data_IF_357796822143
#
_entry.id   IF_357796822143
#
_cell.length_a   1.000
_cell.length_b   1.000
_cell.length_c   1.000
_cell.angle_alpha   90.00
_cell.angle_beta   90.00
_cell.angle_gamma   90.00
#
_symmetry.space_group_name_H-M   'P 1'
#
loop_
_entity.id
_entity.type
_entity.pdbx_description
1 polymer ?
#
# COMPACT_ATOMS: atom_id res chain seq x y z
N UNK A 1 49.97 12.69 32.90
CA UNK A 1 49.29 11.55 32.19
C UNK A 1 49.42 12.71 30.70
N UNK A 2 50.78 12.05 29.84
CA UNK A 2 50.42 12.61 28.73
C UNK A 2 49.51 11.84 27.44
N UNK A 3 48.83 12.45 26.61
CA UNK A 3 47.82 11.97 25.68
C UNK A 3 48.78 11.90 24.51
N UNK A 4 49.00 10.45 24.17
CA UNK A 4 49.97 9.59 22.96
C UNK A 4 48.66 10.97 22.12
N UNK A 5 49.54 11.55 21.11
CA UNK A 5 48.85 12.09 19.92
C UNK A 5 49.19 10.62 19.07
N UNK A 6 47.73 10.19 18.60
CA UNK A 6 48.12 9.21 17.43
C UNK A 6 48.34 10.29 16.33
N UNK A 7 49.01 9.43 15.82
CA UNK A 7 50.28 10.13 14.73
C UNK A 7 49.47 9.40 13.09
N UNK A 8 48.76 10.43 12.54
CA UNK A 8 48.10 10.59 11.56
C UNK A 8 49.03 9.99 10.05
N UNK A 9 50.04 10.03 10.12
CA UNK A 9 50.63 9.33 9.54
C UNK A 9 50.56 7.36 8.91
N UNK A 10 49.63 6.92 10.09
CA UNK A 10 49.48 5.36 10.17
C UNK A 10 48.46 4.93 9.24
N UNK A 11 48.37 5.17 8.29
CA UNK A 11 46.98 4.53 7.73
C UNK A 11 47.69 3.92 6.61
N UNK A 12 47.35 2.08 7.23
CA UNK A 12 47.57 1.29 5.93
C UNK A 12 48.03 1.04 5.09
N UNK A 13 49.02 0.86 4.72
CA UNK A 13 49.78 0.98 2.98
C UNK A 13 48.64 0.31 2.30
N UNK A 14 47.71 -0.65 2.40
CA UNK A 14 46.96 -1.14 1.24
C UNK A 14 45.37 0.14 0.98
N UNK A 15 45.67 0.72 1.68
CA UNK A 15 44.50 2.35 1.57
C UNK A 15 45.01 3.11 0.76
N UNK A 16 46.75 2.94 0.54
CA UNK A 16 47.50 4.21 0.04
C UNK A 16 47.35 3.97 -1.84
N UNK A 17 47.39 2.71 -2.22
CA UNK A 17 47.77 2.59 -3.59
C UNK A 17 46.58 3.10 -4.42
N UNK A 18 45.77 3.82 -4.62
CA UNK A 18 45.31 4.24 -5.97
C UNK A 18 45.69 3.54 -6.89
N UNK A 19 45.12 1.90 -7.30
CA UNK A 19 45.38 1.30 -8.52
C UNK A 19 44.86 2.12 -9.63
N UNK A 20 45.55 2.18 -10.63
CA UNK A 20 45.03 3.21 -12.09
C UNK A 20 44.24 2.31 -12.34
N UNK A 21 42.95 2.64 -13.43
CA UNK A 21 42.39 1.87 -14.60
C UNK A 21 43.55 1.11 -15.27
N UNK A 22 45.11 1.74 -15.90
CA UNK A 22 45.61 1.58 -16.94
C UNK A 22 45.86 0.19 -16.03
N UNK A 23 46.55 -0.05 -14.90
CA UNK A 23 47.09 -0.94 -13.90
C UNK A 23 46.27 -2.09 -13.72
N UNK A 24 45.20 -2.40 -14.29
CA UNK A 24 44.37 -3.36 -14.45
C UNK A 24 44.29 -4.26 -15.46
N UNK A 25 44.65 -5.61 -15.10
CA UNK A 25 44.61 -7.04 -16.24
C UNK A 25 42.97 -6.35 -16.97
N UNK A 26 43.17 -7.09 -18.44
CA UNK A 26 41.61 -7.29 -18.98
C UNK A 26 40.88 -7.68 -18.08
N UNK A 27 40.86 -8.96 -17.52
CA UNK A 27 39.82 -9.92 -16.79
C UNK A 27 39.58 -8.83 -15.82
N UNK A 28 40.29 -8.24 -14.35
CA UNK A 28 39.92 -7.30 -13.63
C UNK A 28 38.80 -6.10 -14.55
N UNK A 29 39.41 -5.52 -15.73
CA UNK A 29 38.84 -5.09 -15.90
C UNK A 29 37.27 -5.33 -16.55
N UNK A 30 37.59 -6.17 -17.07
CA UNK A 30 35.81 -6.97 -17.15
C UNK A 30 35.05 -6.95 -15.84
N UNK A 31 35.68 -7.10 -14.92
CA UNK A 31 35.09 -7.53 -13.62
C UNK A 31 34.61 -6.51 -12.96
N UNK A 32 35.06 -5.46 -13.14
CA UNK A 32 34.76 -4.29 -12.68
C UNK A 32 33.56 -3.34 -13.23
N UNK A 33 33.60 -3.80 -14.64
CA UNK A 33 32.30 -3.15 -15.79
C UNK A 33 30.94 -3.91 -15.32
N UNK A 34 31.30 -5.17 -15.56
CA UNK A 34 30.47 -6.08 -14.69
C UNK A 34 29.43 -5.69 -13.10
N UNK A 35 30.58 -5.40 -12.16
CA UNK A 35 30.06 -4.89 -10.98
C UNK A 35 29.91 -3.58 -11.06
N UNK A 36 30.31 -2.79 -11.61
CA UNK A 36 29.90 -1.19 -12.33
C UNK A 36 27.98 -1.68 -12.57
N UNK A 37 28.00 -2.66 -14.24
CA UNK A 37 27.09 -2.60 -14.62
C UNK A 37 25.59 -3.11 -13.78
N UNK A 38 26.09 -3.83 -12.64
CA UNK A 38 24.70 -4.36 -11.74
C UNK A 38 24.88 -3.38 -10.24
N UNK A 39 25.06 -2.41 -10.18
CA UNK A 39 25.25 -1.28 -9.47
C UNK A 39 24.51 -0.38 -10.19
N UNK A 40 24.35 -0.20 -11.96
CA UNK A 40 24.01 0.61 -12.24
C UNK A 40 22.33 0.45 -12.66
N UNK A 41 22.15 -0.72 -12.52
CA UNK A 41 20.83 -1.71 -12.30
C UNK A 41 20.52 -1.36 -11.02
N UNK A 42 21.14 -2.16 -9.91
CA UNK A 42 20.00 -1.46 -8.90
C UNK A 42 20.14 -0.24 -8.78
N UNK A 43 20.67 0.74 -9.52
CA UNK A 43 20.41 2.28 -8.83
C UNK A 43 19.14 2.31 -9.16
N UNK A 44 18.83 2.45 -11.12
CA UNK A 44 17.83 2.82 -11.82
C UNK A 44 16.47 1.57 -10.89
N UNK A 45 16.50 0.55 -10.85
CA UNK A 45 15.88 -0.10 -10.00
C UNK A 45 15.17 0.73 -8.96
N UNK A 46 16.33 1.29 -7.78
CA UNK A 46 15.85 2.25 -6.71
C UNK A 46 15.56 3.76 -7.33
N UNK A 47 15.63 3.98 -8.32
CA UNK A 47 15.20 5.20 -8.54
C UNK A 47 13.55 4.96 -9.00
N UNK A 48 13.54 3.86 -9.62
CA UNK A 48 11.64 3.68 -10.25
C UNK A 48 11.00 3.31 -9.01
N UNK A 49 11.33 2.43 -8.26
CA UNK A 49 10.77 2.31 -6.93
C UNK A 49 10.35 3.31 -6.12
N UNK A 50 11.10 4.36 -5.98
CA UNK A 50 11.08 5.81 -5.56
C UNK A 50 10.23 6.46 -6.00
N UNK A 51 10.28 6.70 -7.14
CA UNK A 51 9.02 7.21 -8.25
C UNK A 51 7.95 6.54 -7.75
N UNK A 52 7.63 5.37 -7.98
CA UNK A 52 6.89 5.12 -8.38
C UNK A 52 6.08 4.32 -6.66
N UNK A 53 6.42 4.86 -5.75
CA UNK A 53 6.06 4.42 -4.34
C UNK A 53 5.61 5.89 -4.16
N UNK A 54 5.59 6.64 -4.56
CA UNK A 54 5.22 7.53 -4.12
C UNK A 54 3.22 7.89 -3.69
N UNK A 55 2.73 8.75 -2.70
CA UNK A 55 1.71 8.69 -2.57
C UNK A 55 0.88 9.44 -3.64
N UNK A 56 1.39 10.12 -4.65
CA UNK A 56 0.87 10.81 -5.74
C UNK A 56 0.80 10.10 -7.00
N UNK A 57 2.07 9.41 -7.09
CA UNK A 57 1.75 8.45 -8.26
C UNK A 57 1.13 7.24 -7.74
N UNK A 58 0.97 6.43 -6.41
CA UNK A 58 -0.32 5.92 -6.37
C UNK A 58 -1.54 6.38 -6.71
N UNK A 59 -1.98 7.59 -6.45
CA UNK A 59 -3.21 8.05 -6.52
C UNK A 59 -3.20 8.29 -8.21
N UNK A 60 -2.67 8.78 -8.59
CA UNK A 60 -2.62 8.58 -10.73
C UNK A 60 -3.00 6.84 -10.74
N UNK A 61 -2.36 5.77 -10.58
CA UNK A 61 -2.57 4.79 -10.71
C UNK A 61 -3.66 4.58 -10.57
N UNK A 62 -3.91 4.58 -9.67
CA UNK A 62 -5.92 4.33 -8.67
C UNK A 62 -6.62 5.26 -10.32
N UNK A 63 -6.34 6.48 -10.12
CA UNK A 63 -7.32 7.11 -10.87
C UNK A 63 -7.65 7.06 -12.28
N UNK A 64 -6.35 6.15 -13.02
CA UNK A 64 -6.21 6.04 -14.28
C UNK A 64 -6.87 4.51 -14.10
N UNK A 65 -6.42 3.54 -13.50
CA UNK A 65 -7.87 2.17 -13.24
C UNK A 65 -9.21 2.39 -12.99
N UNK A 66 -9.35 3.63 -12.03
CA UNK A 66 -10.58 3.81 -11.64
C UNK A 66 -11.80 3.95 -13.13
N UNK A 67 -10.89 5.06 -13.87
CA UNK A 67 -11.18 5.22 -14.98
C UNK A 67 -11.77 4.79 -16.38
N UNK A 68 -10.25 3.67 -15.93
CA UNK A 68 -10.20 2.47 -17.15
C UNK A 68 -11.57 1.34 -16.45
N UNK A 69 -12.38 1.55 -15.85
CA UNK A 69 -12.86 0.23 -15.10
C UNK A 69 -12.39 -0.60 -15.01
N UNK A 70 -10.82 -0.82 -14.49
CA UNK A 70 -9.96 -2.15 -14.37
C UNK A 70 -10.02 -2.17 -12.74
N UNK A 71 -11.27 -2.72 -12.38
CA UNK A 71 -11.84 -2.74 -10.71
C UNK A 71 -11.17 -3.55 -10.26
N UNK A 72 -9.97 -4.60 -10.84
CA UNK A 72 -9.23 -5.63 -10.11
C UNK A 72 -7.62 -4.91 -9.87
N UNK A 73 -7.54 -4.13 -10.90
CA UNK A 73 -6.57 -3.21 -10.65
C UNK A 73 -6.65 -1.76 -9.38
N UNK A 74 -7.89 -1.48 -9.91
CA UNK A 74 -8.22 -0.78 -8.86
C UNK A 74 -7.84 -1.48 -6.80
N UNK A 75 -8.41 -2.40 -7.29
CA UNK A 75 -8.67 -3.21 -5.26
C UNK A 75 -6.69 -3.54 -5.31
N UNK A 76 -5.99 -3.64 -6.05
CA UNK A 76 -4.64 -3.47 -5.74
C UNK A 76 -3.76 -2.70 -5.82
N UNK A 77 -4.44 -1.97 -5.56
CA UNK A 77 -4.06 -0.05 -5.18
C UNK A 77 -4.93 0.31 -3.83
N UNK A 78 -5.52 -0.57 -3.95
CA UNK A 78 -6.88 -0.09 -2.35
C UNK A 78 -5.94 -0.80 -1.41
N UNK A 79 -6.03 -0.22 -0.09
CA UNK A 79 -5.73 -0.70 1.06
C UNK A 79 -6.95 -1.93 1.63
N UNK A 80 -6.70 -2.98 1.27
CA UNK A 80 -8.45 -3.39 1.74
C UNK A 80 -7.78 -4.66 2.67
N UNK A 81 -8.22 -4.57 4.12
CA UNK A 81 -7.94 -5.91 5.18
C UNK A 81 -7.44 -6.89 4.87
N UNK A 82 -6.83 -7.81 5.48
CA UNK A 82 -6.03 -9.12 5.13
C UNK A 82 -7.04 -9.94 6.03
N UNK A 83 -8.47 -10.15 5.49
CA UNK A 83 -8.92 -10.92 6.27
C UNK A 83 -9.82 -12.26 4.72
N UNK A 84 -10.59 -13.43 5.17
CA UNK A 84 -10.80 -14.03 3.94
C UNK A 84 -12.01 -13.40 3.36
N UNK A 85 -12.79 -12.52 3.87
CA UNK A 85 -14.29 -11.50 3.74
C UNK A 85 -14.48 -10.36 2.78
N UNK A 86 -12.72 -10.14 2.70
CA UNK A 86 -13.03 -9.07 1.68
C UNK A 86 -11.64 -9.27 0.82
N UNK A 87 -12.04 -9.50 -0.16
CA UNK A 87 -11.13 -9.81 -1.53
C UNK A 87 -11.11 -9.07 -2.69
N UNK A 88 -9.94 -9.09 -3.47
CA UNK A 88 -10.18 -8.32 -4.40
C UNK A 88 -11.30 -8.41 -5.18
N UNK A 89 -11.79 -9.68 -5.38
CA UNK A 89 -13.20 -10.09 -6.94
C UNK A 89 -14.47 -9.48 -6.04
N UNK A 90 -14.44 -9.54 -4.36
CA UNK A 90 -15.88 -8.74 -4.03
C UNK A 90 -15.33 -7.20 -3.99
N UNK A 91 -14.25 -6.55 -3.61
CA UNK A 91 -13.70 -5.32 -3.97
C UNK A 91 -14.20 -4.61 -5.70
N UNK A 92 -14.12 -5.69 -6.45
CA UNK A 92 -13.96 -5.43 -8.46
C UNK A 92 -15.65 -5.56 -8.42
N UNK A 93 -16.32 -6.42 -7.46
CA UNK A 93 -17.93 -6.34 -8.20
C UNK A 93 -18.52 -5.38 -6.92
N UNK A 94 -17.99 -5.33 -5.83
CA UNK A 94 -18.92 -3.68 -5.26
C UNK A 94 -18.84 -2.29 -6.04
N UNK A 95 -17.42 -2.10 -6.83
CA UNK A 95 -17.34 -1.44 -7.37
C UNK A 95 -17.81 -1.13 -8.96
N UNK A 96 -18.04 -2.52 -9.66
CA UNK A 96 -18.70 -2.66 -10.96
C UNK A 96 -20.58 -1.86 -10.52
N UNK A 97 -20.79 -2.44 -9.35
CA UNK A 97 -22.13 -2.00 -8.79
C UNK A 97 -22.34 0.05 -8.81
N UNK A 98 -21.46 0.13 -7.97
CA UNK A 98 -22.01 1.25 -6.89
C UNK A 98 -20.85 2.32 -7.64
N UNK A 99 -19.54 2.22 -8.31
CA UNK A 99 -19.12 2.94 -8.49
C UNK A 99 -19.32 3.83 -10.03
N UNK A 100 -18.57 5.39 -9.99
CA UNK A 100 -19.04 6.07 -10.94
C UNK A 100 -18.62 5.48 -12.69
N UNK A 101 -19.14 5.34 -13.49
CA UNK A 101 -18.48 5.10 -14.62
C UNK A 101 -18.46 6.46 -15.61
N UNK A 102 -18.43 6.35 -16.80
CA UNK A 102 -18.09 7.23 -18.02
C UNK A 102 -17.09 8.27 -17.80
N UNK A 103 -16.19 8.24 -16.77
CA UNK A 103 -15.43 9.23 -16.59
C UNK A 103 -14.29 9.94 -17.53
N UNK A 104 -14.23 10.96 -18.36
CA UNK A 104 -13.54 10.99 -19.53
C UNK A 104 -12.16 11.14 -19.38
N UNK A 105 -11.86 12.26 -17.97
CA UNK A 105 -10.94 12.59 -17.20
C UNK A 105 -10.85 13.10 -16.02
N UNK A 106 -9.49 13.47 -15.68
CA UNK A 106 -9.12 13.52 -13.84
C UNK A 106 -8.07 14.43 -14.01
N UNK A 107 -7.90 15.40 -12.56
CA UNK A 107 -6.81 16.25 -12.65
C UNK A 107 -6.71 15.77 -11.00
N UNK A 108 -6.04 15.79 -10.61
CA UNK A 108 -5.16 14.98 -9.22
C UNK A 108 -4.17 16.78 -8.76
N UNK A 109 -5.23 17.02 -7.29
CA UNK A 109 -4.56 18.47 -6.87
C UNK A 109 -4.09 18.13 -5.48
N UNK A 110 -3.42 18.54 -5.04
CA UNK A 110 -3.31 18.59 -3.36
C UNK A 110 -3.56 20.30 -2.92
N UNK A 111 -4.07 20.48 -2.01
CA UNK A 111 -5.24 21.65 -1.50
C UNK A 111 -4.57 21.39 0.26
N UNK A 112 -4.73 23.21 0.31
CA UNK A 112 -3.65 23.17 1.66
C UNK A 112 -4.85 22.37 3.27
N UNK A 113 -6.22 21.90 2.69
CA UNK A 113 -7.14 21.49 3.51
C UNK A 113 -5.89 19.59 3.73
N UNK A 114 -6.02 19.17 2.16
CA UNK A 114 -5.02 17.90 2.01
C UNK A 114 -4.22 17.57 2.78
N UNK A 115 -3.26 19.00 3.15
CA UNK A 115 -2.16 18.92 3.97
C UNK A 115 -2.40 18.93 5.42
N UNK A 116 -3.26 19.57 5.95
CA UNK A 116 -3.93 19.00 7.45
C UNK A 116 -4.04 17.73 7.26
N UNK A 117 -4.62 17.03 6.58
CA UNK A 117 -4.71 14.93 6.68
C UNK A 117 -3.12 14.63 7.17
N UNK A 118 -1.94 14.95 6.33
CA UNK A 118 -0.99 14.44 6.74
C UNK A 118 -0.09 14.88 8.09
N UNK A 119 -0.78 16.35 8.25
CA UNK A 119 -0.18 17.14 10.08
C UNK A 119 -0.89 16.09 10.78
N UNK A 120 -1.53 15.62 10.55
CA UNK A 120 -2.77 15.26 11.40
C UNK A 120 -2.69 13.40 11.89
N UNK A 121 -2.31 13.21 10.78
CA UNK A 121 -2.07 11.32 10.81
C UNK A 121 -0.50 11.25 11.23
N UNK A 122 0.12 12.55 11.40
CA UNK A 122 1.67 12.19 11.58
C UNK A 122 2.40 11.82 10.33
N UNK A 123 1.75 12.04 9.02
CA UNK A 123 2.57 11.45 7.99
C UNK A 123 2.28 10.08 7.64
N UNK A 124 1.28 9.67 8.39
CA UNK A 124 0.54 8.25 7.97
C UNK A 124 -0.38 8.04 6.45
N UNK A 125 -0.56 9.46 6.50
CA UNK A 125 -2.20 9.78 5.29
C UNK A 125 -1.76 10.68 4.51
N UNK A 126 -2.18 10.75 3.25
CA UNK A 126 -2.13 12.03 2.53
C UNK A 126 -3.55 12.57 1.69
N UNK A 127 -4.09 13.39 1.46
CA UNK A 127 -5.11 13.55 0.75
C UNK A 127 -5.07 13.83 -0.49
N UNK A 128 -5.76 13.78 -1.49
CA UNK A 128 -5.63 14.80 -2.40
C UNK A 128 -7.41 15.04 -3.33
N UNK A 129 -7.19 16.22 -3.70
CA UNK A 129 -8.56 16.32 -4.42
C UNK A 129 -8.23 16.15 -5.77
N UNK A 130 -9.21 14.92 -6.33
CA UNK A 130 -9.43 14.75 -7.43
C UNK A 130 -10.75 15.31 -8.14
N UNK A 131 -10.45 16.64 -9.00
CA UNK A 131 -11.74 16.73 -9.79
C UNK A 131 -11.37 15.42 -11.44
N UNK A 132 -12.68 15.59 -11.35
CA UNK A 132 -12.89 14.46 -12.87
C UNK A 132 -14.32 14.96 -13.59
N UNK A 133 -14.35 14.76 -14.68
CA UNK A 133 -15.37 14.99 -15.72
C UNK A 133 -15.80 13.53 -15.73
N UNK A 134 -16.99 13.48 -15.80
CA UNK A 134 -18.43 12.49 -16.58
C UNK A 134 -18.73 12.46 -17.77
N UNK A 135 -19.48 12.03 -18.44
CA UNK A 135 -19.92 11.96 -19.74
C UNK A 135 -20.61 13.04 -20.16
N UNK A 136 -21.33 13.29 -19.09
CA UNK A 136 -22.55 14.53 -19.24
C UNK A 136 -21.78 15.95 -19.33
N UNK A 137 -20.71 15.95 -18.61
CA UNK A 137 -19.94 17.19 -18.55
C UNK A 137 -19.52 17.88 -18.14
N UNK A 138 -20.28 17.29 -16.84
CA UNK A 138 -20.23 17.65 -15.34
C UNK A 138 -18.60 17.63 -14.49
N UNK A 139 -17.96 19.12 -14.03
CA UNK A 139 -17.16 18.00 -13.36
C UNK A 139 -17.84 18.09 -11.86
N UNK A 140 -17.18 16.75 -11.54
CA UNK A 140 -17.22 16.32 -9.67
C UNK A 140 -15.72 16.43 -8.94
N UNK A 141 -15.62 16.59 -7.87
CA UNK A 141 -14.70 16.20 -7.04
C UNK A 141 -14.70 15.47 -6.18
N UNK A 142 -13.50 14.42 -5.66
CA UNK A 142 -13.74 13.45 -4.58
C UNK A 142 -12.28 14.00 -3.89
N UNK A 143 -12.43 13.38 -2.68
CA UNK A 143 -11.01 13.55 -1.93
C UNK A 143 -10.51 11.86 -1.77
N UNK A 144 -9.41 11.88 -2.00
CA UNK A 144 -8.93 10.51 -2.12
C UNK A 144 -7.68 10.91 -1.25
N UNK A 145 -7.76 9.41 -0.10
CA UNK A 145 -7.18 9.24 1.15
C UNK A 145 -5.72 8.04 0.56
N UNK A 146 -4.34 8.49 0.65
CA UNK A 146 -3.67 7.53 0.54
C UNK A 146 -2.87 7.01 1.89
N UNK A 147 -3.13 5.99 2.30
CA UNK A 147 -2.48 5.29 3.32
C UNK A 147 -1.30 4.75 3.45
N UNK A 148 -0.04 5.53 4.21
CA UNK A 148 0.98 4.19 4.52
C UNK A 148 0.54 2.79 4.82
N UNK A 149 1.16 1.71 4.22
CA UNK A 149 0.92 0.33 5.00
C UNK A 149 2.02 -0.06 6.32
N UNK A 150 1.82 -0.50 7.06
CA UNK A 150 2.52 -1.08 8.04
C UNK A 150 3.19 -2.12 7.66
N UNK A 151 3.79 -2.58 6.32
CA UNK A 151 4.54 -3.38 5.62
C UNK A 151 5.43 -2.56 4.79
N UNK A 152 6.43 -2.92 4.47
CA UNK A 152 7.69 -2.16 3.43
C UNK A 152 6.97 -3.43 2.15
N UNK A 153 7.37 -2.17 1.13
CA UNK A 153 7.81 -3.41 -0.46
C UNK A 153 9.10 -3.34 -0.06
N UNK A 154 9.96 -4.05 -0.75
CA UNK A 154 11.21 -4.44 -0.81
C UNK A 154 12.16 -3.92 0.15
N UNK A 155 12.50 -4.08 1.06
CA UNK A 155 13.37 -3.66 2.37
C UNK A 155 13.64 -2.23 2.62
N UNK A 156 13.16 -1.63 2.02
CA UNK A 156 13.38 0.09 2.48
C UNK A 156 12.28 1.00 2.02
N UNK A 157 11.14 0.48 1.34
CA UNK A 157 9.95 1.24 0.49
C UNK A 157 9.20 1.23 1.20
N UNK A 158 8.21 2.26 1.48
CA UNK A 158 7.14 2.66 2.36
C UNK A 158 6.21 2.16 1.02
N UNK A 159 5.19 1.40 0.73
CA UNK A 159 3.65 1.07 0.30
C UNK A 159 2.69 1.75 0.84
N UNK A 160 2.45 2.47 -0.05
CA UNK A 160 1.32 3.25 0.35
C UNK A 160 -0.32 2.45 -1.33
N UNK A 161 -0.96 2.68 -0.14
CA UNK A 161 -2.28 2.36 -1.05
C UNK A 161 -3.49 3.16 -0.34
N UNK A 162 -4.62 3.17 -1.32
CA UNK A 162 -5.76 4.17 -1.54
C UNK A 162 -6.46 3.24 -0.20
N UNK A 163 -6.75 4.17 0.80
CA UNK A 163 -7.59 4.34 2.25
C UNK A 163 -8.98 3.51 1.13
N UNK A 164 -9.90 2.46 1.91
CA UNK A 164 -10.82 1.90 1.32
C UNK A 164 -12.09 1.76 2.61
N UNK A 165 -11.49 2.83 3.48
CA UNK A 165 -11.99 2.81 4.61
C UNK A 165 -14.08 3.10 4.77
N UNK A 166 -14.03 3.68 3.42
CA UNK A 166 -15.26 4.16 2.77
C UNK A 166 -16.62 3.27 2.28
N UNK A 167 -16.58 1.99 2.16
CA UNK A 167 -16.62 0.77 1.73
C UNK A 167 -16.74 -0.58 2.55
N UNK A 168 -16.14 -0.47 3.47
CA UNK A 168 -15.14 -1.06 4.18
C UNK A 168 -16.25 -1.00 5.36
N UNK A 169 -16.89 -1.72 5.88
CA UNK A 169 -17.97 -1.74 7.28
C UNK A 169 -16.75 -3.06 8.40
N UNK A 170 -15.99 -1.78 8.75
CA UNK A 170 -15.22 -2.19 9.58
C UNK A 170 -16.11 -2.41 11.57
N UNK A 171 -15.62 -3.55 11.81
CA UNK A 171 -16.43 -3.71 13.50
C UNK A 171 -17.56 -4.40 13.30
N UNK A 172 -18.13 -5.14 12.07
CA UNK A 172 -19.01 -6.23 11.69
C UNK A 172 -19.23 -7.49 13.09
N UNK A 173 -20.64 -6.67 14.02
CA UNK A 173 -20.81 -8.11 15.18
C UNK A 173 -21.32 -8.96 14.89
N UNK A 174 -20.93 -10.44 15.12
CA UNK A 174 -22.07 -11.27 14.75
C UNK A 174 -21.95 -11.97 16.17
N UNK A 175 -23.29 -12.43 16.73
CA UNK A 175 -23.72 -12.98 18.16
C UNK A 175 -24.40 -14.63 17.80
N UNK A 176 -23.47 -15.35 18.33
CA UNK A 176 -23.94 -16.59 17.84
C UNK A 176 -23.91 -17.41 18.84
N UNK A 177 -25.07 -18.42 19.21
CA UNK A 177 -25.17 -19.42 20.19
C UNK A 177 -23.67 -20.04 20.05
N UNK A 178 -23.64 -20.64 21.78
CA UNK A 178 -22.29 -21.28 21.85
C UNK A 178 -22.11 -22.46 21.40
N UNK A 179 -21.22 -22.43 20.53
CA UNK A 179 -20.65 -24.19 19.73
C UNK A 179 -21.44 -23.80 18.42
N UNK A 180 -21.94 -23.37 17.54
CA UNK A 180 -22.68 -23.05 16.72
C UNK A 180 -21.84 -22.64 15.68
N UNK A 181 -21.39 -22.96 14.28
CA UNK A 181 -20.89 -23.08 12.73
C UNK A 181 -21.47 -21.78 12.38
N UNK A 182 -20.80 -20.95 11.69
CA UNK A 182 -21.54 -19.60 11.05
C UNK A 182 -20.50 -19.56 9.98
N UNK A 183 -21.39 -19.18 8.38
CA UNK A 183 -20.93 -18.91 7.23
C UNK A 183 -20.95 -17.45 6.95
N UNK A 184 -20.18 -16.68 6.74
CA UNK A 184 -20.91 -15.24 5.75
C UNK A 184 -20.36 -15.38 4.16
N UNK A 185 -21.34 -15.20 3.53
CA UNK A 185 -20.86 -15.76 1.97
C UNK A 185 -20.50 -17.00 1.23
N UNK A 186 -20.79 -18.24 2.00
CA UNK A 186 -20.21 -19.38 1.88
C UNK A 186 -18.64 -19.14 2.66
N UNK A 187 -18.60 -18.35 3.08
CA UNK A 187 -17.03 -18.24 3.95
C UNK A 187 -17.18 -18.51 5.18
N UNK A 188 -16.39 -19.92 5.98
CA UNK A 188 -16.48 -20.57 7.17
C UNK A 188 -16.10 -19.40 8.03
N UNK A 189 -16.54 -18.71 9.02
CA UNK A 189 -15.92 -18.27 10.27
C UNK A 189 -15.34 -19.14 11.04
N UNK A 190 -14.07 -18.41 11.38
CA UNK A 190 -13.38 -19.11 12.58
C UNK A 190 -12.97 -18.14 13.25
N UNK A 191 -12.17 -19.56 14.51
CA UNK A 191 -11.91 -18.36 15.58
C UNK A 191 -10.82 -17.32 15.85
N UNK A 192 -10.65 -17.35 14.50
CA UNK A 192 -9.59 -15.81 14.52
C UNK A 192 -10.05 -14.85 14.89
N UNK A 193 -11.67 -14.69 14.56
CA UNK A 193 -12.67 -13.50 14.70
C UNK A 193 -13.41 -13.14 15.65
N UNK A 194 -13.30 -14.38 16.61
CA UNK A 194 -13.84 -14.85 17.76
C UNK A 194 -13.60 -13.69 19.30
N UNK A 195 -14.02 -12.87 19.75
CA UNK A 195 -13.62 -12.01 20.82
C UNK A 195 -13.80 -12.69 21.89
N UNK A 196 -13.34 -12.41 22.92
CA UNK A 196 -13.24 -13.22 24.19
C UNK A 196 -14.51 -12.51 24.92
N UNK A 197 -15.24 -12.99 25.19
CA UNK A 197 -16.96 -12.56 25.84
C UNK A 197 -16.94 -13.28 26.76
N UNK A 198 -17.57 -13.04 27.89
CA UNK A 198 -17.79 -13.09 29.46
C UNK A 198 -19.20 -13.72 29.36
N UNK A 199 -19.93 -14.24 28.30
CA UNK A 199 -21.48 -14.69 28.19
C UNK A 199 -20.96 -16.70 27.68
N UNK A 200 -21.40 -17.74 28.66
CA UNK A 200 -21.38 -18.63 28.82
C UNK A 200 -22.39 -19.53 27.14
N UNK A 201 -23.44 -18.15 26.95
CA UNK A 201 -23.99 -19.10 25.84
C UNK A 201 -24.15 -18.58 24.73
N UNK A 202 -23.34 -17.58 24.05
CA UNK A 202 -22.94 -16.68 23.21
C UNK A 202 -21.64 -16.47 22.98
N UNK A 203 -21.26 -16.50 21.64
CA UNK A 203 -19.78 -16.10 21.02
C UNK A 203 -20.49 -15.07 20.15
N UNK A 204 -19.19 -13.63 20.08
CA UNK A 204 -18.81 -12.91 20.23
C UNK A 204 -17.66 -12.76 18.63
N UNK A 205 -18.36 -12.67 17.42
CA UNK A 205 -17.16 -12.64 16.30
C UNK A 205 -17.45 -11.32 15.88
N UNK A 206 -16.21 -10.57 15.16
CA UNK A 206 -15.82 -9.07 14.66
C UNK A 206 -15.00 -9.52 13.51
N UNK A 207 -15.66 -9.06 12.74
CA UNK A 207 -15.45 -9.20 10.74
C UNK A 207 -15.36 -7.52 10.19
N UNK A 208 -14.81 -7.75 9.16
CA UNK A 208 -14.50 -6.60 8.11
C UNK A 208 -14.99 -7.11 7.11
N UNK A 209 -16.19 -6.40 6.64
CA UNK A 209 -17.23 -6.87 5.11
C UNK A 209 -17.01 -5.39 4.14
N UNK A 210 -16.88 -5.86 3.09
CA UNK A 210 -17.44 -4.44 2.06
C UNK A 210 -19.08 -4.53 2.03
N UNK A 211 -19.49 -2.83 2.45
CA UNK A 211 -20.52 -2.53 2.55
C UNK A 211 -21.53 -3.34 1.49
N UNK A 212 -22.73 -3.85 1.83
CA UNK A 212 -23.60 -4.67 1.40
C UNK A 212 -24.67 -5.44 1.80
N UNK A 213 -24.94 -6.53 0.78
CA UNK A 213 -25.92 -7.21 1.45
C UNK A 213 -24.73 -8.59 1.39
N UNK A 214 -24.85 -9.16 2.56
CA UNK A 214 -23.97 -10.39 3.01
C UNK A 214 -25.12 -11.70 2.89
N UNK A 215 -24.72 -12.92 2.96
CA UNK A 215 -25.61 -14.26 3.52
C UNK A 215 -24.88 -14.41 4.78
N UNK A 216 -25.93 -14.39 5.41
CA UNK A 216 -25.34 -15.29 6.97
C UNK A 216 -25.84 -16.73 7.20
N UNK A 217 -24.92 -17.91 6.91
CA UNK A 217 -26.04 -19.29 7.60
C UNK A 217 -25.25 -19.90 9.00
N UNK A 218 -26.12 -20.20 9.70
CA UNK A 218 -25.81 -20.82 10.80
C UNK A 218 -26.02 -22.43 10.82
N UNK A 219 -25.32 -23.28 11.84
CA UNK A 219 -25.72 -23.94 11.70
C UNK A 219 -25.20 -24.94 13.27
#
# INVERSE_FOLDING_TARGET
REKEGKDPSRIPEFIREKRSWSDMTTGQKKTVKRIAAGILIVAVFCIIEVYHGRPEAVADRYCKAYMQENWKKAGRLSALPENGYVTQDEYASYMKKNAVTGISGYEIKETKENRQTEIESGGKQRAFTVAYKTEDKKEKTKTLIVQKQKNRNFLFFTDWKISSDEMIANDFNLYLPAGSKAWIDDIKLTEDYKLKGDSDNLEQYKVSLIEGEHEIKVK
#
